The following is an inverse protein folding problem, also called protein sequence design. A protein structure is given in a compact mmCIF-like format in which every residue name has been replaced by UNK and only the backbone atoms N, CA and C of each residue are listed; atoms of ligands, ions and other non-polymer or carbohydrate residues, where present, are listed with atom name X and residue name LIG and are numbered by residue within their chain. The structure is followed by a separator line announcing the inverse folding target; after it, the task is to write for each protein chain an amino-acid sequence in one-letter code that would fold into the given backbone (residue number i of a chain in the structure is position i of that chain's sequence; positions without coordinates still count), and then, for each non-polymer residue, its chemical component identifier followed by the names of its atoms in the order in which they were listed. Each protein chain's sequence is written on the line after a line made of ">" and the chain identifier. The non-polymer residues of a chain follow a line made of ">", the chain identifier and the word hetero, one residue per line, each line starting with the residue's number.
data_IF_755542242203
#
_entry.id   IF_755542242203
#
_cell.length_a   1.000
_cell.length_b   1.000
_cell.length_c   1.000
_cell.angle_alpha   90.00
_cell.angle_beta   90.00
_cell.angle_gamma   90.00
#
_symmetry.space_group_name_H-M   'P 1'
#
loop_
_entity.id
_entity.type
_entity.pdbx_description
1 polymer ?
#
# COMPACT_ATOMS: atom_id res chain seq x y z
N UNK A 1 3.82 -18.85 13.36
CA UNK A 1 2.79 -18.34 13.86
C UNK A 1 2.65 -17.18 14.33
N UNK A 2 3.80 -16.25 14.98
CA UNK A 2 3.21 -14.82 15.21
C UNK A 2 3.27 -13.85 13.87
N UNK A 3 3.71 -13.97 12.77
CA UNK A 3 3.26 -13.29 11.78
C UNK A 3 0.98 -13.08 11.51
N UNK A 4 1.00 -14.92 11.87
CA UNK A 4 -0.55 -14.39 11.37
C UNK A 4 -1.48 -13.77 13.03
N UNK A 5 -0.53 -13.83 13.81
CA UNK A 5 -1.24 -13.08 14.91
C UNK A 5 -1.35 -11.56 14.47
N UNK A 6 -0.04 -11.07 14.05
CA UNK A 6 0.25 -9.75 13.70
C UNK A 6 -0.63 -9.15 12.65
N UNK A 7 -0.74 -10.48 11.73
CA UNK A 7 -2.25 -9.72 10.79
C UNK A 7 -3.18 -9.75 11.21
N UNK A 8 -4.21 -10.45 12.26
CA UNK A 8 -5.11 -10.44 12.96
C UNK A 8 -4.90 -9.00 13.62
N UNK A 9 -3.91 -8.82 14.76
CA UNK A 9 -3.96 -7.63 15.04
C UNK A 9 -4.31 -6.32 14.59
N UNK A 10 -3.37 -6.41 13.61
CA UNK A 10 -3.37 -5.53 12.67
C UNK A 10 -4.76 -5.46 11.95
N UNK A 11 -5.57 -6.04 11.80
CA UNK A 11 -6.78 -5.82 11.06
C UNK A 11 -7.87 -5.56 12.08
N UNK A 12 -7.90 -5.90 13.03
CA UNK A 12 -8.13 -5.20 14.84
C UNK A 12 -7.87 -4.09 14.79
N UNK A 13 -6.67 -3.85 15.01
CA UNK A 13 -6.51 -2.12 15.18
C UNK A 13 -6.96 -1.51 13.96
N UNK A 14 -6.94 -1.64 12.66
CA UNK A 14 -6.96 -0.46 11.52
C UNK A 14 -8.52 -0.57 11.78
N UNK A 15 -9.60 -1.45 11.76
CA UNK A 15 -11.18 -1.91 11.84
C UNK A 15 -11.34 -0.54 13.09
N UNK A 16 -10.85 -0.99 14.48
CA UNK A 16 -11.05 0.49 15.32
C UNK A 16 -10.68 2.06 15.02
N UNK A 17 -9.53 1.59 14.77
CA UNK A 17 -9.21 3.12 14.12
C UNK A 17 -10.54 4.17 13.37
N UNK A 18 -11.01 3.32 12.60
CA UNK A 18 -12.04 4.15 11.67
C UNK A 18 -13.24 4.93 12.02
N UNK A 19 -13.60 4.36 13.35
CA UNK A 19 -14.44 5.30 14.33
C UNK A 19 -14.09 6.78 14.68
N UNK A 20 -12.63 6.47 15.23
CA UNK A 20 -12.24 7.63 15.84
C UNK A 20 -11.78 8.75 14.58
N UNK A 21 -10.95 8.15 13.66
CA UNK A 21 -10.46 8.88 12.46
C UNK A 21 -11.66 9.71 12.22
N UNK A 22 -12.98 8.80 11.60
CA UNK A 22 -13.76 9.30 11.38
C UNK A 22 -14.71 10.55 11.82
N UNK A 23 -14.79 10.65 13.23
CA UNK A 23 -15.31 11.36 14.28
C UNK A 23 -14.46 12.74 14.27
N UNK A 24 -13.16 12.60 14.09
CA UNK A 24 -12.20 13.64 14.10
C UNK A 24 -12.25 14.53 12.71
N UNK A 25 -12.15 13.76 11.49
CA UNK A 25 -12.38 14.50 10.02
C UNK A 25 -13.86 15.09 10.19
N UNK A 26 -14.58 14.55 10.85
CA UNK A 26 -16.21 15.53 10.76
C UNK A 26 -16.68 16.31 11.62
N UNK A 27 -15.49 16.79 13.05
CA UNK A 27 -15.31 17.94 13.61
C UNK A 27 -14.19 19.15 12.73
N UNK A 28 -13.02 18.32 12.23
CA UNK A 28 -11.90 19.07 11.98
C UNK A 28 -12.46 19.46 10.73
N UNK A 29 -13.32 18.91 9.87
CA UNK A 29 -13.34 19.08 7.75
C UNK A 29 -14.43 19.19 8.20
N UNK A 30 -15.41 20.43 7.45
CA UNK A 30 -16.39 20.44 6.85
C UNK A 30 -16.92 20.03 6.13
N UNK A 31 -15.66 19.76 4.42
CA UNK A 31 -16.36 19.15 3.24
C UNK A 31 -16.28 17.98 3.81
N UNK A 32 -15.65 17.01 4.68
CA UNK A 32 -15.69 15.60 4.67
C UNK A 32 -17.17 15.65 5.37
N UNK A 33 -17.94 16.42 6.65
CA UNK A 33 -19.18 15.82 6.99
C UNK A 33 -20.09 16.10 6.04
N UNK A 34 -20.48 16.68 4.95
CA UNK A 34 -20.98 16.85 3.53
C UNK A 34 -20.83 15.42 3.57
N UNK A 35 -20.24 14.54 2.94
CA UNK A 35 -19.91 13.21 2.21
C UNK A 35 -20.78 12.08 2.25
N UNK A 36 -21.38 12.14 1.72
CA UNK A 36 -22.13 10.21 1.69
C UNK A 36 -21.22 9.26 2.52
N UNK A 37 -22.34 8.47 2.95
CA UNK A 37 -21.40 6.89 3.77
C UNK A 37 -20.17 6.98 3.04
N UNK A 38 -20.72 5.98 1.81
CA UNK A 38 -19.47 5.02 1.07
C UNK A 38 -18.58 6.05 0.58
N UNK A 39 -18.46 7.61 0.89
CA UNK A 39 -17.68 8.64 -0.05
C UNK A 39 -16.63 8.63 1.81
N UNK A 40 -17.19 9.10 2.69
CA UNK A 40 -16.68 8.85 3.82
C UNK A 40 -15.65 7.99 4.39
N UNK A 41 -16.40 6.56 3.87
CA UNK A 41 -15.21 5.47 4.42
C UNK A 41 -14.09 5.11 3.33
N UNK A 42 -14.13 5.89 2.12
CA UNK A 42 -13.18 5.84 1.03
C UNK A 42 -12.07 7.26 1.54
N UNK A 43 -12.69 7.80 1.62
CA UNK A 43 -11.32 8.86 2.27
C UNK A 43 -10.68 8.35 3.63
N UNK A 44 -11.34 7.94 5.08
CA UNK A 44 -10.79 7.34 6.05
C UNK A 44 -10.22 6.20 6.05
N UNK A 45 -10.44 5.13 4.97
CA UNK A 45 -9.70 4.13 4.50
C UNK A 45 -8.33 4.48 4.16
N UNK A 46 -8.21 5.54 3.10
CA UNK A 46 -6.98 5.93 2.59
C UNK A 46 -6.40 6.84 3.36
N UNK A 47 -6.71 7.42 4.51
CA UNK A 47 -6.01 7.98 5.73
C UNK A 47 -5.18 7.35 6.64
N UNK A 48 -5.81 6.32 6.89
CA UNK A 48 -5.44 5.42 7.69
C UNK A 48 -4.50 4.42 7.07
N UNK A 49 -4.74 3.96 6.05
CA UNK A 49 -3.75 3.22 5.09
C UNK A 49 -2.46 4.50 4.54
N UNK A 50 -2.30 5.83 4.72
CA UNK A 50 -1.29 6.45 4.31
C UNK A 50 -0.85 6.33 5.76
N UNK A 51 -1.47 7.10 6.75
CA UNK A 51 -0.57 6.74 8.37
C UNK A 51 0.12 5.31 8.10
N UNK A 52 -0.90 4.45 8.53
CA UNK A 52 0.07 2.76 8.67
C UNK A 52 0.97 2.67 7.53
N UNK A 53 1.02 3.21 6.63
CA UNK A 53 2.31 2.56 5.50
C UNK A 53 3.61 3.56 6.18
N UNK A 54 3.28 4.66 6.17
CA UNK A 54 4.35 5.44 6.59
C UNK A 54 5.01 4.79 8.06
N UNK A 55 4.28 4.61 8.89
CA UNK A 55 5.12 3.89 9.69
C UNK A 55 5.70 2.44 9.73
N UNK A 56 5.04 2.02 8.77
CA UNK A 56 5.18 0.62 8.51
C UNK A 56 6.87 0.86 7.93
N UNK A 57 7.22 2.00 6.47
CA UNK A 57 8.68 1.97 5.86
C UNK A 57 9.35 2.37 7.17
N UNK A 58 8.96 3.40 8.12
CA UNK A 58 9.68 3.43 9.24
C UNK A 58 10.44 1.91 9.93
N UNK A 59 9.32 1.21 10.32
CA UNK A 59 9.79 0.15 11.22
C UNK A 59 10.12 -0.56 10.22
N UNK A 60 10.40 -0.88 8.96
CA UNK A 60 11.00 -1.45 7.59
C UNK A 60 12.59 -0.98 7.79
N UNK A 61 12.41 0.26 7.90
CA UNK A 61 13.86 0.65 7.66
C UNK A 61 14.88 0.54 8.76
N UNK A 62 14.40 0.74 10.85
CA UNK A 62 14.90 0.39 11.45
C UNK A 62 15.02 -0.88 11.99
N UNK A 63 13.96 -1.46 11.66
CA UNK A 63 14.07 -2.99 12.25
C UNK A 63 14.98 -4.06 11.08
N UNK A 64 14.11 -3.96 9.36
CA UNK A 64 15.17 -4.70 8.32
C UNK A 64 16.51 -4.06 8.00
N UNK A 65 16.47 -2.87 7.65
CA UNK A 65 17.80 -2.48 7.62
C UNK A 65 19.37 -2.48 8.13
N UNK A 66 19.67 -2.97 9.23
CA UNK A 66 20.70 -3.32 9.56
C UNK A 66 20.70 -4.85 9.16
N UNK A 67 19.86 -6.07 9.23
CA UNK A 67 19.64 -6.86 8.39
C UNK A 67 20.31 -7.31 7.06
N UNK A 68 19.29 -5.94 6.20
CA UNK A 68 19.76 -6.09 5.25
C UNK A 68 21.46 -5.74 4.60
N UNK A 69 22.27 -5.04 4.96
CA UNK A 69 23.42 -4.70 4.83
C UNK A 69 24.58 -5.89 4.94
N UNK A 70 23.84 -7.26 5.73
CA UNK A 70 24.74 -7.95 6.38
C UNK A 70 24.09 -9.44 5.06
N UNK A 71 22.97 -8.98 4.23
CA UNK A 71 22.65 -10.20 3.46
C UNK A 71 21.67 -10.85 4.33
N UNK A 72 21.07 -10.46 5.61
CA UNK A 72 20.71 -11.97 6.30
C UNK A 72 19.19 -10.99 6.03
N UNK A 73 18.02 -12.22 5.81
CA UNK A 73 16.59 -12.47 5.07
C UNK A 73 15.69 -13.10 6.33
N UNK A 74 15.74 -12.33 7.72
CA UNK A 74 15.44 -13.09 8.99
C UNK A 74 13.59 -13.08 8.51
N UNK A 75 12.95 -14.40 8.20
CA UNK A 75 11.72 -14.97 7.92
C UNK A 75 10.50 -14.36 8.19
N UNK A 76 10.57 -14.36 10.24
CA UNK A 76 9.80 -13.89 11.18
C UNK A 76 9.59 -12.71 10.82
N UNK A 77 10.60 -11.63 10.83
CA UNK A 77 10.37 -10.05 10.74
C UNK A 77 9.89 -10.30 9.20
N UNK A 78 10.29 -10.21 8.05
CA UNK A 78 9.52 -9.78 6.83
C UNK A 78 8.45 -10.47 6.73
N UNK A 79 7.99 -11.38 6.83
CA UNK A 79 6.41 -12.01 7.07
C UNK A 79 5.69 -11.19 8.24
N UNK A 80 6.48 -10.89 9.01
CA UNK A 80 5.25 -9.51 9.92
C UNK A 80 5.51 -8.37 9.17
N UNK A 81 5.97 -7.99 8.89
CA UNK A 81 6.30 -6.64 8.27
C UNK A 81 5.07 -6.90 6.78
N UNK A 82 4.93 -7.65 5.86
CA UNK A 82 4.29 -8.43 5.04
C UNK A 82 2.92 -8.40 5.66
N UNK A 83 2.46 -8.95 6.38
CA UNK A 83 1.27 -8.80 7.03
C UNK A 83 0.56 -7.91 7.71
N UNK A 84 1.34 -7.05 8.35
CA UNK A 84 0.73 -5.54 8.72
C UNK A 84 0.99 -4.61 7.12
N UNK A 85 1.71 -4.66 6.07
CA UNK A 85 1.01 -4.57 4.84
C UNK A 85 -0.41 -4.86 4.44
N UNK A 86 -0.44 -6.31 4.20
CA UNK A 86 -1.44 -6.48 3.51
C UNK A 86 -2.76 -6.60 4.24
N UNK A 87 -2.97 -6.52 5.61
CA UNK A 87 -3.78 -6.05 6.43
C UNK A 87 -4.65 -4.95 5.94
N UNK A 88 -4.20 -3.71 5.32
CA UNK A 88 -4.65 -2.65 5.06
C UNK A 88 -5.58 -2.70 4.00
N UNK A 89 -5.01 -3.85 3.13
CA UNK A 89 -5.58 -4.43 1.98
C UNK A 89 -6.92 -5.05 2.03
N UNK A 90 -6.89 -6.02 2.49
CA UNK A 90 -7.75 -6.68 3.48
C UNK A 90 -8.74 -6.27 4.12
N UNK A 91 -8.79 -5.30 4.81
CA UNK A 91 -9.54 -4.19 5.61
C UNK A 91 -10.29 -3.12 4.29
N UNK A 92 -9.90 -2.62 3.42
CA UNK A 92 -10.06 -1.69 2.47
C UNK A 92 -10.91 -2.70 1.77
N UNK A 93 -10.89 -4.09 1.21
CA UNK A 93 -11.64 -5.14 0.62
C UNK A 93 -12.91 -5.21 1.53
N UNK A 94 -12.81 -5.38 2.88
CA UNK A 94 -13.71 -5.83 3.85
C UNK A 94 -14.79 -4.21 4.09
N UNK A 95 -14.39 -3.19 3.75
CA UNK A 95 -14.99 -1.97 4.02
C UNK A 95 -15.69 -1.18 3.01
N UNK A 96 -15.14 -1.10 2.15
CA UNK A 96 -15.58 -0.42 0.62
C UNK A 96 -15.91 -1.81 -0.36
N UNK A 97 -17.55 -1.47 -0.20
CA UNK A 97 -18.35 -1.75 -1.40
C UNK A 97 -17.99 -1.82 -2.65
N UNK A 98 -17.45 -0.51 -3.21
CA UNK A 98 -17.59 0.50 -4.67
C UNK A 98 -15.92 0.07 -5.05
N UNK A 99 -14.79 -0.21 -4.88
CA UNK A 99 -13.84 -0.47 -5.30
C UNK A 99 -13.82 -0.81 -6.68
N UNK A 100 -12.76 0.04 -7.27
CA UNK A 100 -12.39 -0.25 -8.92
C UNK A 100 -11.79 -1.58 -9.05
N UNK A 101 -12.48 -2.50 -9.79
CA UNK A 101 -11.85 -3.52 -9.78
C UNK A 101 -10.54 -3.83 -10.61
N UNK A 102 -9.50 -3.41 -10.95
CA UNK A 102 -8.24 -3.40 -10.58
C UNK A 102 -7.44 -3.43 -9.73
N UNK A 103 -7.91 -2.38 -8.75
CA UNK A 103 -7.80 -2.37 -7.34
C UNK A 103 -8.40 -3.67 -6.04
N UNK A 104 -9.29 -4.10 -6.36
CA UNK A 104 -9.53 -5.21 -5.73
C UNK A 104 -8.78 -6.85 -6.40
N UNK A 105 -8.55 -6.38 -7.75
CA UNK A 105 -7.23 -7.61 -8.03
C UNK A 105 -6.03 -7.36 -7.59
N UNK A 106 -5.93 -5.79 -7.36
CA UNK A 106 -4.49 -6.07 -6.42
C UNK A 106 -4.30 -6.15 -4.95
N UNK A 107 -5.70 -6.15 -4.08
CA UNK A 107 -5.73 -6.52 -3.10
C UNK A 107 -5.99 -7.99 -3.00
N UNK A 108 -6.44 -8.93 -3.81
CA UNK A 108 -6.36 -10.41 -4.24
C UNK A 108 -4.95 -10.57 -4.57
N UNK A 109 -4.45 -10.25 -5.32
CA UNK A 109 -2.97 -10.52 -5.44
C UNK A 109 -2.39 -10.26 -4.18
N UNK A 110 -2.06 -9.23 -3.49
CA UNK A 110 -1.34 -9.34 -2.13
C UNK A 110 -1.33 -9.80 -0.90
N UNK A 111 -2.93 -10.49 -0.83
CA UNK A 111 -3.11 -11.48 0.41
C UNK A 111 -2.73 -12.77 -0.23
N UNK A 112 -2.80 -13.28 -1.67
CA UNK A 112 -2.37 -14.45 -2.17
C UNK A 112 -0.93 -14.62 -1.66
N UNK A 113 -0.09 -13.74 -2.52
CA UNK A 113 1.21 -13.32 -2.30
C UNK A 113 1.79 -13.06 -0.58
N UNK A 114 0.40 -13.03 0.59
CA UNK A 114 1.20 -13.25 1.68
C UNK A 114 0.81 -14.68 1.94
N UNK A 115 0.20 -15.19 1.78
CA UNK A 115 0.15 -16.91 1.81
C UNK A 115 0.88 -17.39 1.39
N UNK A 116 1.39 -17.00 0.31
CA UNK A 116 2.83 -18.06 -0.27
C UNK A 116 3.67 -17.19 0.17
N UNK A 117 3.91 -16.46 0.60
CA UNK A 117 5.72 -15.97 1.92
C UNK A 117 5.33 -16.89 3.52
N UNK A 118 4.37 -16.93 3.48
CA UNK A 118 4.75 -17.93 4.65
C UNK A 118 5.44 -19.09 4.69
N UNK A 119 4.95 -19.50 3.00
CA UNK A 119 5.70 -21.06 3.09
C UNK A 119 7.13 -21.03 2.36
N UNK A 120 7.69 -19.88 2.02
CA UNK A 120 8.65 -19.44 1.60
C UNK A 120 9.58 -19.02 2.50
N UNK A 121 10.98 -19.16 2.28
CA UNK A 121 12.14 -18.93 3.00
C UNK A 121 13.10 -17.77 2.32
N UNK A 122 12.78 -16.63 3.10
CA UNK A 122 13.33 -15.42 2.64
C UNK A 122 14.91 -15.10 2.46
N UNK A 123 15.92 -16.10 3.34
CA UNK A 123 17.25 -16.42 2.61
C UNK A 123 17.56 -16.79 1.37
N UNK A 124 16.60 -18.00 0.80
CA UNK A 124 17.12 -18.74 0.23
C UNK A 124 15.94 -18.57 -1.54
N UNK A 125 14.94 -17.74 -1.09
CA UNK A 125 13.50 -17.55 -2.51
C UNK A 125 14.02 -15.79 -2.65
N UNK A 126 14.52 -16.05 -4.04
CA UNK A 126 14.51 -15.17 -4.69
C UNK A 126 12.82 -14.43 -5.28
N UNK A 127 12.01 -15.14 -4.80
CA UNK A 127 10.51 -14.93 -5.21
C UNK A 127 10.09 -14.40 -3.84
N UNK A 128 10.77 -14.40 -2.68
CA UNK A 128 10.37 -14.02 -1.33
C UNK A 128 10.81 -12.38 -1.80
N UNK A 129 12.32 -12.69 -1.88
CA UNK A 129 13.04 -11.23 -1.57
C UNK A 129 12.26 -10.03 -2.65
N UNK A 130 11.77 -10.74 -4.13
CA UNK A 130 11.26 -9.89 -5.12
C UNK A 130 10.18 -9.34 -4.80
N UNK A 131 9.00 -10.17 -3.98
CA UNK A 131 7.97 -9.74 -2.93
C UNK A 131 8.30 -8.68 -1.89
N UNK A 132 8.74 -9.20 -1.21
CA UNK A 132 9.29 -7.81 0.52
C UNK A 132 9.44 -6.93 -0.73
N UNK A 133 10.74 -6.42 -1.76
CA UNK A 133 10.81 -5.31 -2.12
C UNK A 133 10.04 -4.85 -2.88
N UNK A 134 9.03 -5.00 -3.43
CA UNK A 134 8.06 -4.52 -4.33
C UNK A 134 6.92 -4.40 -3.23
N UNK A 135 6.86 -4.98 -1.86
CA UNK A 135 5.61 -4.98 -0.87
C UNK A 135 6.32 -3.60 0.01
N UNK A 136 7.66 -3.09 0.56
CA UNK A 136 8.60 -2.43 1.08
C UNK A 136 8.37 -0.93 -0.02
N UNK A 137 8.64 -0.78 -1.65
CA UNK A 137 8.41 0.00 -2.61
C UNK A 137 6.95 0.56 -2.72
N UNK A 138 5.92 -1.02 -2.58
CA UNK A 138 5.02 0.14 -2.45
C UNK A 138 4.04 0.64 -1.46
N UNK A 139 5.09 0.20 -0.09
CA UNK A 139 4.62 0.78 1.44
C UNK A 139 5.48 2.76 1.14
N UNK A 140 6.39 3.02 0.24
CA UNK A 140 6.96 4.18 0.03
C UNK A 140 6.16 4.88 -0.67
N UNK A 141 5.15 4.78 -1.31
CA UNK A 141 3.94 5.43 -1.80
C UNK A 141 2.86 5.81 -0.91
N UNK A 142 2.86 5.88 0.40
CA UNK A 142 2.19 6.09 1.07
C UNK A 142 1.26 7.94 0.96
N UNK A 143 2.00 8.98 0.22
CA UNK A 143 1.92 9.72 -0.17
C UNK A 143 0.48 9.77 -0.78
N UNK A 144 0.81 9.14 -1.85
CA UNK A 144 -0.88 8.45 -2.84
C UNK A 144 -2.17 8.49 -1.88
N UNK A 145 -1.97 7.26 -0.99
CA UNK A 145 -3.08 7.17 -0.10
C UNK A 145 -3.33 8.72 0.80
N UNK A 146 -2.81 9.41 1.26
CA UNK A 146 -3.02 10.74 1.37
C UNK A 146 -4.04 11.59 0.72
N UNK A 147 -2.95 11.93 -0.49
CA UNK A 147 -3.95 12.67 -1.66
C UNK A 147 -5.01 12.00 -1.83
N UNK A 148 -5.59 10.79 -1.74
CA UNK A 148 -6.52 10.26 -2.52
C UNK A 148 -7.76 10.31 -1.69
N UNK A 149 -7.45 9.99 -0.24
CA UNK A 149 -8.47 10.99 0.86
C UNK A 149 -8.20 12.57 0.93
N UNK A 150 -7.15 13.00 1.23
CA UNK A 150 -7.88 14.79 1.72
C UNK A 150 -8.22 15.15 0.48
N UNK A 151 -8.19 14.94 -1.12
CA UNK A 151 -8.76 15.49 -2.29
C UNK A 151 -10.18 15.92 -2.12
N UNK A 152 -11.24 14.83 -1.42
CA UNK A 152 -12.19 14.68 -0.35
C UNK A 152 -12.81 15.61 0.38
N UNK A 153 -11.54 16.00 1.27
CA UNK A 153 -11.52 16.97 2.36
C UNK A 153 -11.38 18.62 2.28
N UNK A 154 -10.62 18.60 1.13
CA UNK A 154 -9.98 20.26 0.66
C UNK A 154 -10.02 20.55 -0.44
N UNK A 155 -10.34 21.87 -0.64
CA UNK A 155 -9.72 22.00 -2.21
C UNK A 155 -8.64 21.78 -3.41
N UNK A 156 -8.96 21.81 -4.45
CA UNK A 156 -7.87 21.09 -4.98
C UNK A 156 -6.53 22.21 -4.91
N UNK A 157 -6.81 23.19 -5.17
CA UNK A 157 -5.69 24.69 -4.80
C UNK A 157 -5.08 24.25 -3.52
N UNK A 158 -5.85 24.17 -2.71
CA UNK A 158 -4.68 23.36 -1.18
C UNK A 158 -4.29 22.84 -1.64
N UNK A 159 -4.06 21.43 -2.46
CA UNK A 159 -3.07 20.00 -2.47
C UNK A 159 -2.60 19.99 -3.76
N UNK A 160 -2.24 21.24 -4.16
CA UNK A 160 -1.33 21.13 -5.20
C UNK A 160 -0.04 20.47 -4.83
N UNK A 161 0.73 21.22 -4.29
CA UNK A 161 2.24 20.30 -3.63
C UNK A 161 2.10 18.98 -2.91
N UNK A 162 0.32 18.92 -2.01
CA UNK A 162 0.57 17.03 -1.87
C UNK A 162 0.25 16.29 -3.32
N UNK A 163 -0.93 16.54 -4.46
CA UNK A 163 -0.63 16.05 -5.62
C UNK A 163 0.98 15.47 -6.00
N UNK A 164 1.55 16.52 -6.51
CA UNK A 164 3.31 16.85 -6.77
C UNK A 164 3.67 15.67 -6.23
N UNK A 165 3.86 16.05 -4.87
CA UNK A 165 4.56 15.15 -4.13
C UNK A 165 4.07 13.29 -4.32
N UNK A 166 2.70 13.07 -4.36
CA UNK A 166 2.15 11.61 -4.67
C UNK A 166 2.39 11.26 -5.78
N UNK A 167 2.42 12.20 -6.95
CA UNK A 167 3.13 11.95 -8.36
C UNK A 167 4.43 11.23 -8.35
N UNK A 168 5.08 12.80 -7.89
CA UNK A 168 6.50 12.00 -7.99
C UNK A 168 7.02 10.85 -7.50
N UNK A 169 7.02 10.86 -6.28
CA UNK A 169 7.14 9.98 -5.26
C UNK A 169 6.72 8.34 -5.72
N UNK A 170 5.86 8.13 -6.20
CA UNK A 170 5.00 7.08 -6.80
C UNK A 170 5.33 6.99 -8.53
N UNK A 171 6.05 7.80 -9.32
CA UNK A 171 6.65 7.51 -10.81
C UNK A 171 8.02 7.13 -10.56
N UNK A 172 8.83 7.61 -9.28
CA UNK A 172 10.47 7.09 -9.02
C UNK A 172 9.98 5.93 -8.81
N UNK A 173 9.04 5.60 -7.65
CA UNK A 173 8.87 4.09 -6.98
C UNK A 173 8.64 3.00 -7.69
N UNK A 174 7.25 3.65 -8.49
CA UNK A 174 6.79 2.51 -9.58
C UNK A 174 8.40 2.03 -10.75
N UNK A 175 9.27 3.25 -11.01
CA UNK A 175 10.52 2.63 -11.80
C UNK A 175 11.28 2.00 -11.59
N UNK A 176 11.90 2.61 -10.39
CA UNK A 176 12.60 1.89 -9.66
C UNK A 176 12.43 0.45 -9.21
N UNK A 177 11.31 -0.11 -8.59
CA UNK A 177 10.68 -1.25 -8.36
C UNK A 177 10.46 -2.14 -9.92
N UNK A 178 9.83 -1.61 -10.68
CA UNK A 178 9.71 -2.49 -11.84
C UNK A 178 10.56 -2.92 -12.66
N UNK A 179 12.01 -1.56 -12.86
CA UNK A 179 13.33 -2.17 -13.32
C UNK A 179 13.66 -3.24 -12.21
N UNK A 180 14.05 -3.15 -11.14
CA UNK A 180 14.19 -3.93 -10.37
C UNK A 180 13.59 -5.53 -10.44
N UNK A 181 12.24 -5.42 -10.58
CA UNK A 181 11.49 -6.81 -11.32
C UNK A 181 11.90 -7.56 -12.42
N UNK A 182 12.08 -6.69 -13.51
CA UNK A 182 12.50 -6.35 -14.92
C UNK A 182 13.99 -7.27 -14.75
N UNK A 183 15.21 -7.08 -13.94
CA UNK A 183 16.34 -7.00 -13.84
C UNK A 183 16.68 -8.68 -13.71
N UNK A 184 15.77 -9.04 -12.78
CA UNK A 184 15.80 -10.64 -12.02
C UNK A 184 14.62 -11.25 -12.69
N UNK A 185 14.34 -11.38 -14.13
CA UNK A 185 13.53 -12.51 -15.05
C UNK A 185 13.87 -13.23 -14.88
N UNK A 186 12.92 -14.18 -14.68
CA UNK A 186 13.67 -15.96 -14.86
C UNK A 186 12.62 -16.64 -15.08
N UNK A 187 12.58 -17.64 -15.91
CA UNK A 187 11.14 -18.36 -16.35
C UNK A 187 10.78 -19.43 -15.18
N UNK A 188 11.12 -19.62 -14.36
CA UNK A 188 11.12 -20.16 -13.41
C UNK A 188 10.26 -19.36 -12.16
N UNK A 189 10.32 -18.05 -12.23
CA UNK A 189 9.01 -17.35 -12.00
C UNK A 189 7.88 -16.65 -12.88
N UNK A 190 7.91 -17.39 -13.50
CA UNK A 190 6.69 -16.73 -14.48
C UNK A 190 4.96 -16.47 -13.90
N UNK A 191 5.13 -17.75 -13.00
CA UNK A 191 3.45 -17.80 -12.14
C UNK A 191 3.49 -16.56 -11.44
N UNK A 192 5.13 -16.21 -10.60
CA UNK A 192 4.70 -14.91 -9.80
C UNK A 192 4.98 -13.56 -10.62
N UNK A 193 5.25 -13.70 -12.04
CA UNK A 193 4.98 -12.60 -12.64
C UNK A 193 4.04 -12.04 -13.72
N UNK A 194 2.77 -14.06 -13.63
CA UNK A 194 1.45 -13.45 -14.05
C UNK A 194 0.50 -12.75 -13.35
N UNK A 195 0.68 -12.99 -11.57
CA UNK A 195 -0.13 -12.34 -10.41
C UNK A 195 0.56 -11.24 -10.25
N UNK A 196 2.01 -10.77 -10.50
CA UNK A 196 2.51 -9.55 -10.12
C UNK A 196 1.33 -8.03 -11.40
N UNK A 197 1.27 -8.95 -12.41
CA UNK A 197 1.26 -8.09 -13.44
C UNK A 197 -0.30 -7.52 -13.01
N UNK A 198 -0.87 -8.18 -11.77
CA UNK A 198 -2.31 -7.18 -12.00
C UNK A 198 -2.10 -5.81 -10.72
N UNK A 199 -0.83 -6.12 -10.17
CA UNK A 199 -0.35 -4.95 -9.23
C UNK A 199 -0.04 -3.84 -10.27
N UNK A 200 0.65 -4.52 -11.12
CA UNK A 200 1.47 -3.17 -12.28
C UNK A 200 0.44 -3.08 -13.11
N UNK A 201 -0.55 -3.29 -13.63
CA UNK A 201 -1.79 -2.68 -14.02
C UNK A 201 -2.22 -1.35 -12.89
N UNK A 202 -2.78 -2.02 -12.14
CA UNK A 202 -3.45 -1.16 -11.11
C UNK A 202 -2.71 0.27 -11.12
N UNK A 203 -0.83 -0.14 -10.72
CA UNK A 203 -0.28 0.99 -10.48
C UNK A 203 -0.33 1.96 -11.61
N UNK A 204 -0.13 1.09 -12.80
CA UNK A 204 0.38 2.42 -14.45
C UNK A 204 -1.53 2.96 -14.25
N UNK A 205 -2.84 2.75 -14.02
CA UNK A 205 -4.12 3.47 -14.18
C UNK A 205 -4.04 4.52 -13.36
N UNK A 206 -3.30 4.03 -12.02
CA UNK A 206 -3.62 5.02 -11.26
C UNK A 206 -2.43 6.26 -11.30
N UNK A 207 -1.02 6.23 -11.61
CA UNK A 207 -0.04 6.60 -11.70
C UNK A 207 -0.43 7.66 -13.29
N UNK A 208 -1.29 7.41 -13.96
CA UNK A 208 -1.86 7.60 -15.24
C UNK A 208 -2.98 8.76 -14.61
N UNK A 209 -3.65 8.37 -14.02
CA UNK A 209 -4.74 9.71 -13.11
C UNK A 209 -4.25 10.56 -12.71
N UNK A 210 -2.90 10.33 -11.75
CA UNK A 210 -2.45 10.85 -11.18
C UNK A 210 -1.28 11.89 -11.97
N UNK A 211 -0.77 11.69 -12.71
CA UNK A 211 -0.47 12.22 -14.16
C UNK A 211 -1.02 13.43 -14.62
N UNK A 212 -2.54 13.03 -15.05
CA UNK A 212 -3.26 14.02 -15.98
C UNK A 212 -3.70 15.31 -14.62
N UNK A 213 -3.78 14.31 -13.50
CA UNK A 213 -4.38 15.71 -12.59
C UNK A 213 -3.16 16.35 -11.73
N UNK A 214 -2.30 16.31 -12.05
CA UNK A 214 -1.06 17.14 -11.55
C UNK A 214 -0.88 17.87 -12.57
N UNK A 215 -0.78 17.16 -14.30
CA UNK A 215 -0.77 18.47 -14.90
C UNK A 215 -2.21 19.24 -15.60
N UNK A 216 -3.47 19.17 -15.11
CA UNK A 216 -4.69 19.64 -15.24
C UNK A 216 -4.39 21.17 -14.05
N UNK A 217 -3.57 20.90 -13.25
CA UNK A 217 -3.09 22.19 -11.74
C UNK A 217 -2.29 22.59 -11.79
N UNK A 218 -1.01 22.64 -13.19
CA UNK A 218 0.19 23.26 -13.26
C UNK A 218 -0.44 23.73 -14.92
#
# INVERSE_FOLDING_TARGET
>A
MIEILIFIASLYLLQYSYEPVQKQLERSTPKFKELEGDKKFYVVKNLLKATYLAILCLLTIILFGPYWIYDIWPNTLLNSLASMYVSNDAIGLYKIKKLKTSTRLHHYTTIIFLMISYSLDFQESKMAKLMFLYTFASALTFPVNAYLGLRHCFDEEDLLDVCGVAYYTYAIVCFFNWFLQFYYLEQILWPYYGLISFVVYDDIVLLTWLHKKHNENH
#
